data_IF_618398520808
#
_entry.id   IF_618398520808
#
_cell.length_a   1.000
_cell.length_b   1.000
_cell.length_c   1.000
_cell.angle_alpha   90.00
_cell.angle_beta   90.00
_cell.angle_gamma   90.00
#
_symmetry.space_group_name_H-M   'P 1'
#
loop_
_entity.id
_entity.type
_entity.pdbx_description
1 polymer ?
#
# COMPACT_ATOMS: atom_id res chain seq x y z
N UNK A 1 40.83 -24.66 20.89
CA UNK A 1 41.69 -26.23 20.81
C UNK A 1 40.75 -26.57 21.95
N UNK A 2 40.06 -27.83 22.04
CA UNK A 2 40.19 -28.61 22.69
C UNK A 2 40.80 -29.53 22.99
N UNK A 3 41.10 -30.36 23.96
CA UNK A 3 41.96 -31.41 24.19
C UNK A 3 40.99 -32.97 24.26
N UNK A 4 40.92 -33.25 23.59
CA UNK A 4 40.66 -35.41 23.99
C UNK A 4 41.23 -35.98 25.11
N UNK A 5 40.57 -37.12 25.15
CA UNK A 5 41.11 -37.82 26.62
C UNK A 5 42.24 -38.26 26.69
N UNK A 6 42.72 -38.30 25.10
CA UNK A 6 44.02 -38.67 24.91
C UNK A 6 45.18 -37.68 24.87
N UNK A 7 44.86 -36.40 24.78
CA UNK A 7 45.66 -35.41 24.91
C UNK A 7 46.44 -34.77 23.77
N UNK A 8 45.55 -35.33 22.71
CA UNK A 8 45.47 -34.73 21.08
C UNK A 8 44.98 -33.63 20.89
N UNK A 9 45.22 -32.73 20.26
CA UNK A 9 44.72 -31.29 19.82
C UNK A 9 43.93 -32.01 18.41
N UNK A 10 42.59 -31.38 19.03
CA UNK A 10 41.36 -31.50 17.79
C UNK A 10 41.01 -30.09 17.17
N UNK A 11 41.59 -29.63 16.25
CA UNK A 11 40.93 -28.59 15.98
C UNK A 11 39.34 -28.41 15.60
N UNK A 12 38.71 -27.81 16.29
CA UNK A 12 37.31 -27.37 16.45
C UNK A 12 37.08 -26.22 15.62
N UNK A 13 35.75 -26.54 14.86
CA UNK A 13 35.70 -25.53 13.96
C UNK A 13 35.02 -24.39 14.72
N UNK A 14 35.69 -23.51 15.45
CA UNK A 14 35.02 -22.51 16.35
C UNK A 14 34.29 -21.33 15.07
N UNK A 15 32.94 -21.30 15.04
CA UNK A 15 31.95 -20.32 14.25
C UNK A 15 32.95 -18.90 14.15
N UNK A 16 33.02 -18.79 12.86
CA UNK A 16 33.26 -17.13 12.64
C UNK A 16 32.59 -16.38 13.81
N UNK A 17 33.48 -15.20 14.51
CA UNK A 17 33.01 -14.38 15.48
C UNK A 17 32.24 -13.16 14.33
N UNK A 18 31.17 -12.78 14.59
CA UNK A 18 30.68 -11.29 14.08
C UNK A 18 31.61 -10.40 14.47
N UNK A 19 32.60 -9.45 13.50
CA UNK A 19 32.89 -8.48 13.03
C UNK A 19 31.67 -7.30 13.56
N UNK A 20 31.68 -6.78 14.40
CA UNK A 20 30.55 -5.26 15.09
C UNK A 20 31.45 -4.32 14.70
N UNK A 21 31.59 -2.98 14.36
CA UNK A 21 32.08 -1.87 14.70
C UNK A 21 32.08 -1.56 16.30
N UNK A 22 32.57 -1.50 17.04
CA UNK A 22 33.03 -0.76 18.06
C UNK A 22 32.05 0.62 18.62
N UNK A 23 31.30 1.13 19.35
CA UNK A 23 30.33 2.04 19.62
C UNK A 23 28.97 1.66 18.97
N UNK A 24 28.53 0.94 17.96
CA UNK A 24 27.39 0.37 17.19
C UNK A 24 26.29 0.01 17.82
N UNK A 25 25.38 0.01 18.17
CA UNK A 25 24.14 -0.85 18.28
C UNK A 25 23.40 -1.15 17.11
N UNK A 26 23.48 -2.49 16.61
CA UNK A 26 22.04 -2.45 15.02
C UNK A 26 21.33 -3.38 15.56
N UNK A 27 20.29 -2.88 15.32
CA UNK A 27 18.61 -3.43 15.45
C UNK A 27 18.29 -3.95 14.02
N UNK A 28 17.78 -5.17 14.23
CA UNK A 28 17.30 -6.06 13.01
C UNK A 28 15.55 -6.17 13.04
N UNK A 29 15.39 -5.27 11.78
CA UNK A 29 14.09 -5.86 11.78
C UNK A 29 13.52 -6.86 11.28
N UNK A 30 14.36 -7.82 10.02
CA UNK A 30 14.21 -8.48 9.47
C UNK A 30 15.66 -9.26 9.62
N UNK A 31 15.55 -10.84 9.29
CA UNK A 31 16.86 -11.48 9.21
C UNK A 31 16.34 -12.95 8.64
N UNK A 32 17.02 -13.20 7.43
CA UNK A 32 17.11 -14.36 6.64
C UNK A 32 18.22 -15.33 6.63
N UNK A 33 17.82 -16.65 7.22
CA UNK A 33 18.77 -17.71 7.03
C UNK A 33 18.64 -17.98 5.36
N UNK A 34 19.55 -18.38 4.76
CA UNK A 34 19.51 -18.66 3.78
C UNK A 34 20.41 -19.90 3.61
N UNK A 35 19.79 -20.84 3.28
CA UNK A 35 20.21 -22.40 2.74
C UNK A 35 20.91 -23.06 1.34
N UNK A 36 21.36 -23.45 1.60
CA UNK A 36 22.38 -23.99 0.34
C UNK A 36 21.78 -24.46 -0.99
N UNK A 37 20.35 -24.04 -1.41
CA UNK A 37 19.17 -24.24 -2.56
C UNK A 37 18.84 -23.18 -2.86
N UNK A 38 19.77 -21.87 -2.41
CA UNK A 38 19.04 -20.20 -2.11
C UNK A 38 18.34 -19.84 -1.88
N UNK A 39 16.99 -21.20 -1.06
CA UNK A 39 15.66 -20.74 -0.66
C UNK A 39 16.46 -19.82 0.96
N UNK A 40 15.30 -18.90 1.72
CA UNK A 40 15.76 -17.83 2.52
C UNK A 40 14.53 -18.43 3.47
N UNK A 41 14.90 -18.57 4.61
CA UNK A 41 13.38 -18.48 5.70
C UNK A 41 13.77 -17.43 6.35
N UNK A 42 12.84 -16.34 6.79
CA UNK A 42 12.81 -15.42 7.94
C UNK A 42 12.72 -16.14 9.12
N UNK A 43 13.96 -15.96 10.03
CA UNK A 43 14.82 -15.90 11.32
C UNK A 43 13.73 -15.08 12.61
N UNK A 44 14.11 -13.95 11.76
CA UNK A 44 13.24 -12.67 12.81
C UNK A 44 12.62 -11.91 11.38
N UNK A 45 11.54 -11.28 11.42
CA UNK A 45 10.60 -10.39 11.20
C UNK A 45 9.52 -9.77 11.82
N UNK A 46 9.70 -8.69 12.03
CA UNK A 46 8.99 -7.70 12.50
C UNK A 46 7.42 -7.14 11.90
N UNK A 47 7.55 -7.29 10.05
CA UNK A 47 6.46 -6.85 9.57
C UNK A 47 5.74 -8.41 8.63
N UNK A 48 6.02 -9.44 9.35
CA UNK A 48 5.24 -10.63 9.35
C UNK A 48 5.26 -10.83 7.98
N UNK A 49 5.91 -9.55 6.80
CA UNK A 49 5.50 -10.36 5.12
C UNK A 49 6.27 -11.60 4.80
N UNK A 50 7.11 -12.37 5.49
CA UNK A 50 8.27 -13.19 4.93
C UNK A 50 7.87 -14.53 5.26
N UNK A 51 6.74 -15.23 5.58
CA UNK A 51 6.47 -16.48 6.37
C UNK A 51 6.89 -17.48 5.89
N UNK A 52 6.65 -17.86 4.49
CA UNK A 52 7.24 -18.65 3.71
C UNK A 52 8.79 -18.95 3.30
N UNK A 53 9.01 -20.29 3.53
CA UNK A 53 10.49 -20.59 2.64
C UNK A 53 9.91 -20.48 1.17
N UNK A 54 11.32 -19.46 0.98
CA UNK A 54 11.39 -18.59 -0.90
C UNK A 54 12.93 -18.41 -1.17
N UNK A 55 13.44 -18.40 -2.25
CA UNK A 55 14.30 -18.05 -2.33
C UNK A 55 14.24 -15.98 -2.41
N UNK A 56 15.10 -15.31 -2.14
CA UNK A 56 15.03 -13.76 -2.42
C UNK A 56 15.50 -13.19 -3.61
N UNK A 57 14.04 -12.35 -4.52
CA UNK A 57 14.51 -12.37 -5.44
C UNK A 57 14.67 -10.71 -5.33
N UNK A 58 14.59 -10.43 -6.50
CA UNK A 58 14.22 -8.64 -6.89
C UNK A 58 13.26 -7.93 -6.36
N UNK A 59 11.84 -8.76 -6.30
CA UNK A 59 10.30 -8.43 -6.00
C UNK A 59 10.75 -8.87 -4.08
N UNK A 60 11.22 -9.13 -3.99
CA UNK A 60 12.00 -9.85 -1.89
C UNK A 60 12.41 -7.46 -1.65
N UNK A 61 13.21 -7.39 -2.42
CA UNK A 61 13.47 -5.95 -2.34
C UNK A 61 12.91 -4.96 -2.49
N UNK A 62 11.87 -4.86 -3.42
CA UNK A 62 10.94 -4.14 -3.29
C UNK A 62 10.05 -3.99 -2.36
N UNK A 63 10.07 -5.17 -1.65
CA UNK A 63 8.68 -5.41 -0.78
C UNK A 63 9.18 -4.94 0.20
N UNK A 64 10.87 -4.97 0.88
CA UNK A 64 11.19 -4.34 1.93
C UNK A 64 11.66 -2.47 2.07
N UNK A 65 11.64 -2.27 0.37
CA UNK A 65 12.25 -1.08 0.43
C UNK A 65 10.75 -0.20 0.32
N UNK A 66 9.71 -0.98 0.09
CA UNK A 66 8.17 -0.09 -0.14
C UNK A 66 7.66 -0.17 1.36
N UNK A 67 8.21 -0.99 2.37
CA UNK A 67 7.69 -1.14 4.22
C UNK A 67 8.58 0.11 4.33
N UNK A 68 10.57 0.07 3.94
CA UNK A 68 10.91 1.05 4.69
C UNK A 68 10.79 2.49 4.27
N UNK A 69 9.98 2.72 3.20
CA UNK A 69 10.00 4.09 2.63
C UNK A 69 8.52 4.77 2.90
N UNK A 70 7.60 3.98 3.59
CA UNK A 70 6.16 4.39 4.09
C UNK A 70 6.42 4.82 5.63
N UNK A 71 6.57 3.77 6.40
CA UNK A 71 6.57 4.10 7.65
C UNK A 71 5.71 3.23 8.47
N UNK A 72 4.58 2.92 7.72
CA UNK A 72 3.09 2.76 8.04
C UNK A 72 3.52 0.88 8.26
N UNK A 73 3.14 -0.14 9.24
CA UNK A 73 3.24 -1.13 8.79
C UNK A 73 2.00 -1.96 7.99
N UNK A 74 2.21 -2.82 7.03
CA UNK A 74 1.41 -3.04 6.08
C UNK A 74 0.11 -3.67 6.24
N UNK A 75 -0.07 -4.15 7.61
CA UNK A 75 -1.47 -4.75 7.96
C UNK A 75 -2.28 -3.41 8.32
N UNK A 76 -1.56 -2.11 8.89
CA UNK A 76 -2.33 -1.20 9.12
C UNK A 76 -2.44 -0.41 8.11
N UNK A 77 -2.14 -0.43 6.76
CA UNK A 77 -2.33 0.33 5.63
C UNK A 77 -3.72 -0.80 5.02
N UNK A 78 -3.47 -1.99 5.05
CA UNK A 78 -4.62 -2.67 4.79
C UNK A 78 -5.74 -2.40 4.79
N UNK A 79 -5.97 -2.28 6.21
CA UNK A 79 -6.96 -1.89 7.07
C UNK A 79 -7.59 -0.66 7.12
N UNK A 80 -6.86 0.42 7.06
CA UNK A 80 -7.07 1.95 6.74
C UNK A 80 -7.80 1.87 5.14
N UNK A 81 -7.07 0.83 4.29
CA UNK A 81 -8.00 0.86 2.66
C UNK A 81 -9.05 0.35 2.47
N UNK A 82 -8.98 -0.96 3.16
CA UNK A 82 -10.53 -1.38 3.66
C UNK A 82 -11.75 -0.56 4.01
N UNK A 83 -11.13 0.21 4.72
CA UNK A 83 -12.18 1.02 5.75
C UNK A 83 -12.52 2.43 4.28
N UNK A 84 -11.74 2.45 3.95
CA UNK A 84 -11.60 3.68 3.05
C UNK A 84 -12.63 3.12 1.76
N UNK A 85 -12.26 2.24 1.31
CA UNK A 85 -12.74 1.28 0.44
C UNK A 85 -14.51 1.27 0.82
N UNK A 86 -15.00 0.69 2.03
CA UNK A 86 -16.33 0.54 2.67
C UNK A 86 -16.67 1.91 2.70
N UNK A 87 -16.17 2.79 3.03
CA UNK A 87 -16.83 4.29 3.40
C UNK A 87 -16.94 4.65 1.88
N UNK A 88 -16.35 4.68 0.58
CA UNK A 88 -16.31 4.87 -1.04
C UNK A 88 -17.60 4.36 -1.19
N UNK A 89 -18.18 3.20 -0.59
CA UNK A 89 -18.87 2.76 -1.23
C UNK A 89 -20.42 2.79 -0.54
N UNK A 90 -20.46 2.96 0.61
CA UNK A 90 -21.54 3.81 1.00
C UNK A 90 -22.11 5.43 0.25
N UNK A 91 -21.18 6.18 -0.23
CA UNK A 91 -21.67 7.63 -0.80
C UNK A 91 -21.74 7.38 -2.00
N UNK A 92 -22.31 5.75 -3.17
CA UNK A 92 -23.28 6.15 -4.31
C UNK A 92 -23.32 4.52 -4.29
N UNK A 93 -25.03 4.58 -4.61
CA UNK A 93 -25.48 3.21 -4.85
C UNK A 93 -24.37 2.44 -6.03
N UNK A 94 -23.77 3.42 -6.96
CA UNK A 94 -22.82 2.56 -8.15
C UNK A 94 -21.80 2.65 -7.77
N UNK A 95 -21.00 2.93 -6.72
CA UNK A 95 -20.08 2.50 -6.25
C UNK A 95 -20.10 1.19 -4.87
N UNK A 96 -20.97 1.56 -4.68
CA UNK A 96 -21.91 -0.02 -3.78
C UNK A 96 -21.98 -1.31 -4.88
N UNK A 97 -23.08 -0.92 -6.02
CA UNK A 97 -22.77 -2.22 -6.73
C UNK A 97 -21.85 -2.72 -7.30
N UNK A 98 -20.80 -1.94 -7.66
CA UNK A 98 -19.67 -1.76 -8.65
C UNK A 98 -18.69 -3.07 -7.28
N UNK A 99 -18.38 -2.96 -5.97
CA UNK A 99 -18.29 -3.54 -5.01
C UNK A 99 -18.66 -4.62 -4.68
N UNK A 100 -19.94 -4.59 -4.46
CA UNK A 100 -20.58 -6.24 -4.23
C UNK A 100 -20.28 -6.76 -5.45
N UNK A 101 -20.32 -6.41 -6.79
CA UNK A 101 -19.86 -7.00 -8.23
C UNK A 101 -18.41 -8.25 -7.49
N UNK A 102 -17.39 -7.35 -7.39
CA UNK A 102 -16.30 -7.66 -7.48
C UNK A 102 -16.02 -8.68 -6.06
N UNK A 103 -16.56 -8.35 -5.18
CA UNK A 103 -17.21 -8.98 -3.75
C UNK A 103 -17.41 -10.54 -4.25
N UNK A 104 -18.21 -10.62 -4.95
CA UNK A 104 -19.15 -11.79 -5.71
C UNK A 104 -17.72 -12.99 -6.11
N UNK A 105 -17.05 -11.21 -7.21
CA UNK A 105 -16.22 -12.06 -8.11
C UNK A 105 -14.77 -13.23 -7.62
N UNK A 106 -14.63 -12.18 -6.50
CA UNK A 106 -12.92 -12.54 -5.63
C UNK A 106 -12.99 -12.87 -4.25
N UNK A 107 -14.37 -13.01 -3.88
CA UNK A 107 -14.27 -13.45 -2.24
C UNK A 107 -14.61 -12.23 -1.58
N UNK A 108 -14.20 -12.64 -0.15
CA UNK A 108 -13.79 -11.77 1.02
C UNK A 108 -12.73 -10.39 0.81
N UNK A 109 -12.90 -8.96 0.95
CA UNK A 109 -12.39 -8.09 1.24
C UNK A 109 -11.11 -8.15 1.73
N UNK A 110 -11.21 -9.24 3.18
CA UNK A 110 -10.28 -9.24 4.25
C UNK A 110 -9.05 -9.86 3.08
N UNK A 111 -9.42 -10.81 2.53
CA UNK A 111 -8.56 -11.95 2.29
C UNK A 111 -7.64 -11.53 0.69
N UNK A 112 -8.09 -9.66 0.35
CA UNK A 112 -7.33 -9.38 -0.78
C UNK A 112 -5.76 -8.82 -0.30
N UNK A 113 -5.30 -8.68 -1.31
CA UNK A 113 -4.03 -8.34 -1.34
C UNK A 113 -4.13 -6.24 -1.35
N UNK A 114 -2.70 -5.99 -0.92
CA UNK A 114 -2.85 -4.73 -0.84
C UNK A 114 -2.90 -3.73 -2.06
N UNK A 115 -2.06 -4.53 -2.93
CA UNK A 115 -2.39 -4.19 -4.73
C UNK A 115 -3.85 -4.02 -4.98
N UNK A 116 -4.36 -4.97 -4.50
CA UNK A 116 -6.37 -5.29 -5.03
C UNK A 116 -6.92 -4.55 -4.44
N UNK A 117 -6.51 -4.45 -3.03
CA UNK A 117 -7.64 -2.71 -2.37
C UNK A 117 -6.72 -1.32 -2.83
N UNK A 118 -5.40 -1.58 -2.96
CA UNK A 118 -5.70 -0.13 -4.13
C UNK A 118 -5.96 0.16 -5.27
N UNK A 119 -5.92 -0.43 -6.17
CA UNK A 119 -6.60 -0.71 -7.12
C UNK A 119 -8.16 -0.22 -7.62
N UNK A 120 -8.64 -1.25 -6.45
CA UNK A 120 -9.83 -1.21 -6.08
C UNK A 120 -10.73 0.49 -6.00
N UNK A 121 -9.98 0.80 -4.79
CA UNK A 121 -9.64 2.27 -3.73
C UNK A 121 -9.69 3.58 -5.45
N UNK A 122 -9.23 3.31 -5.88
CA UNK A 122 -8.57 4.41 -7.02
C UNK A 122 -9.36 4.10 -8.25
N UNK A 123 -9.95 3.14 -8.65
CA UNK A 123 -11.35 2.77 -9.22
C UNK A 123 -12.52 3.52 -8.66
N UNK A 124 -12.99 2.87 -7.57
CA UNK A 124 -14.10 3.78 -7.00
C UNK A 124 -13.81 5.15 -7.31
N UNK A 125 -13.04 5.43 -6.69
CA UNK A 125 -12.42 7.14 -6.64
C UNK A 125 -13.20 7.84 -8.33
N UNK A 126 -12.34 7.29 -9.54
CA UNK A 126 -12.68 7.34 -10.59
C UNK A 126 -14.06 7.48 -11.25
N UNK A 127 -15.02 6.54 -10.27
CA UNK A 127 -16.15 6.57 -10.83
C UNK A 127 -17.40 7.63 -9.72
N UNK A 128 -16.68 8.01 -8.77
CA UNK A 128 -17.19 9.55 -8.09
C UNK A 128 -17.17 10.14 -8.82
N UNK A 129 -15.85 10.43 -8.93
CA UNK A 129 -15.30 11.77 -9.71
C UNK A 129 -16.39 11.77 -11.29
N UNK A 130 -16.62 10.82 -12.10
CA UNK A 130 -17.18 10.27 -13.57
C UNK A 130 -18.48 11.10 -12.79
N UNK A 131 -19.53 10.95 -11.96
CA UNK A 131 -20.62 11.18 -11.66
C UNK A 131 -20.55 13.05 -11.36
N UNK A 132 -19.66 12.91 -10.69
CA UNK A 132 -19.45 14.87 -9.97
C UNK A 132 -19.41 15.83 -11.66
N UNK A 133 -18.62 15.00 -12.80
CA UNK A 133 -18.84 16.07 -13.82
C UNK A 133 -19.98 15.95 -14.98
N UNK A 134 -21.05 14.85 -14.60
CA UNK A 134 -21.82 14.83 -15.43
C UNK A 134 -22.92 15.67 -14.94
N UNK A 135 -23.16 16.06 -13.62
CA UNK A 135 -23.78 17.26 -12.75
C UNK A 135 -23.33 18.45 -13.39
N UNK A 136 -23.48 19.25 -14.42
CA UNK A 136 -23.12 20.50 -14.50
C UNK A 136 -24.18 21.08 -15.35
N UNK A 137 -24.52 22.39 -14.85
CA UNK A 137 -26.37 22.92 -14.78
C UNK A 137 -26.38 23.13 -16.32
N UNK A 138 -27.40 22.64 -17.08
CA UNK A 138 -28.29 23.26 -17.98
C UNK A 138 -28.06 24.78 -18.40
N UNK A 139 -27.71 24.86 -19.42
CA UNK A 139 -27.97 26.14 -20.32
C UNK A 139 -28.54 27.66 -19.79
N UNK A 140 -28.67 28.39 -19.12
CA UNK A 140 -29.75 29.30 -18.66
C UNK A 140 -30.42 29.84 -20.04
N UNK A 141 -31.45 30.15 -20.25
CA UNK A 141 -32.50 30.26 -21.57
C UNK A 141 -31.97 31.83 -21.37
N UNK A 142 -31.77 32.52 -22.86
CA UNK A 142 -31.95 34.30 -22.85
C UNK A 142 -32.60 34.87 -22.62
N UNK A 143 -32.60 35.50 -21.37
CA UNK A 143 -33.15 36.71 -21.52
C UNK A 143 -32.99 38.04 -21.34
N UNK A 144 -34.19 38.25 -22.23
CA UNK A 144 -34.17 39.78 -23.08
C UNK A 144 -33.63 40.68 -22.54
N UNK A 145 -32.89 41.71 -23.35
CA UNK A 145 -31.97 43.10 -23.19
C UNK A 145 -33.60 43.84 -22.54
N UNK A 146 -33.36 44.42 -21.38
CA UNK A 146 -34.37 45.47 -20.94
C UNK A 146 -33.49 46.84 -21.40
N UNK A 147 -33.54 47.29 -22.48
CA UNK A 147 -32.98 48.44 -22.37
C UNK A 147 -33.95 49.57 -21.50
N UNK A 148 -33.14 49.84 -20.75
CA UNK A 148 -33.57 51.06 -19.43
C UNK A 148 -34.01 52.41 -20.17
N UNK A 149 -35.17 52.70 -20.04
CA UNK A 149 -36.17 54.21 -20.09
C UNK A 149 -35.14 55.44 -20.08
N UNK A 150 -34.10 54.88 -19.09
CA UNK A 150 -32.96 56.20 -18.79
C UNK A 150 -31.96 56.67 -19.38
N UNK A 151 -31.70 55.61 -20.61
CA UNK A 151 -30.53 55.69 -21.97
C UNK A 151 -31.03 56.44 -22.88
N UNK A 152 -32.42 57.43 -22.73
CA UNK A 152 -32.92 58.16 -24.08
C UNK A 152 -32.64 59.46 -23.80
N UNK A 153 -32.30 59.86 -22.87
CA UNK A 153 -32.96 61.65 -22.54
C UNK A 153 -31.00 62.56 -22.24
N UNK A 154 -29.98 61.47 -22.23
CA UNK A 154 -28.47 62.19 -21.77
C UNK A 154 -27.64 62.83 -22.99
N UNK A 155 -28.85 63.44 -24.13
CA UNK A 155 -28.04 63.97 -26.13
C UNK A 155 -28.93 64.94 -26.34
N UNK A 156 -29.38 65.72 -24.90
CA UNK A 156 -30.00 66.92 -26.20
C UNK A 156 -29.57 68.23 -25.64
N UNK A 157 -28.31 68.77 -25.90
CA UNK A 157 -28.07 70.35 -25.84
C UNK A 157 -27.46 69.89 -27.40
#
# INVERSE_FOLDING_TARGET
MEKNANGKTIPVKVGLKPEIRDGWEYEFAINFNINQDHSAEATKDNTNMFIDVAPITEATGQQIYECSSTGIDPEEERESLIMDIEGLAQESDLQQQTLNRWIKQHGNLNNWTRQQLRAVKERLIKLGQQQRKTVTPKTRPAEHKSTSLDDLLAGAK
#
